data_IF_572783398741
#
_entry.id   IF_572783398741
#
_cell.length_a   1.000
_cell.length_b   1.000
_cell.length_c   1.000
_cell.angle_alpha   90.00
_cell.angle_beta   90.00
_cell.angle_gamma   90.00
#
_symmetry.space_group_name_H-M   'P 1'
#
loop_
_entity.id
_entity.type
_entity.pdbx_description
1 polymer ?
#
# COMPACT_ATOMS: atom_id res chain seq x y z
N UNK A 1 4.75 5.59 23.54
CA UNK A 1 5.74 4.56 23.28
C UNK A 1 6.76 4.90 23.41
N UNK A 2 7.88 4.93 24.33
CA UNK A 2 9.47 5.33 25.00
C UNK A 2 10.79 3.98 24.83
N UNK A 3 11.02 4.22 23.65
CA UNK A 3 11.67 2.67 23.22
C UNK A 3 13.04 3.34 24.35
N UNK A 4 13.72 2.48 25.02
CA UNK A 4 15.24 2.77 25.34
C UNK A 4 16.19 2.05 24.97
N UNK A 5 16.88 2.67 24.01
CA UNK A 5 18.05 2.40 23.06
C UNK A 5 19.23 1.73 23.84
N UNK A 6 19.40 0.31 23.69
CA UNK A 6 20.06 -0.44 24.51
C UNK A 6 21.35 -0.88 23.35
N UNK A 7 21.45 -0.66 22.24
CA UNK A 7 22.86 -0.33 21.39
C UNK A 7 22.77 0.69 20.01
N UNK A 8 23.07 1.35 19.07
CA UNK A 8 23.04 1.99 18.45
C UNK A 8 24.19 1.95 17.33
N UNK A 9 24.29 1.64 16.26
CA UNK A 9 25.54 1.48 15.10
C UNK A 9 24.85 2.09 14.17
N UNK A 10 26.20 2.99 13.19
CA UNK A 10 25.86 4.85 12.51
C UNK A 10 26.71 3.68 10.84
N UNK A 11 26.26 3.75 10.36
CA UNK A 11 27.20 3.75 9.38
C UNK A 11 27.06 4.55 8.06
N UNK A 12 28.06 4.70 7.31
CA UNK A 12 27.93 5.68 6.31
C UNK A 12 27.82 4.80 4.65
N UNK A 13 27.11 4.61 3.98
CA UNK A 13 27.33 4.29 2.77
C UNK A 13 27.57 5.26 1.81
N UNK A 14 28.84 4.76 0.57
CA UNK A 14 29.17 5.39 -0.55
C UNK A 14 28.93 4.77 -2.28
N UNK A 15 28.22 5.09 -2.76
CA UNK A 15 28.04 4.65 -4.30
C UNK A 15 28.93 5.27 -5.12
N UNK A 16 30.39 5.11 -4.95
CA UNK A 16 30.66 5.77 -6.57
C UNK A 16 29.85 5.47 -8.02
N UNK A 17 29.97 6.86 -8.91
CA UNK A 17 29.70 6.29 -10.43
C UNK A 17 28.20 6.56 -10.81
N UNK A 18 27.93 7.21 -11.47
CA UNK A 18 26.90 7.87 -12.07
C UNK A 18 26.06 6.41 -13.40
N UNK A 19 25.57 5.74 -12.92
CA UNK A 19 24.92 4.43 -13.42
C UNK A 19 26.08 3.28 -13.39
N UNK A 20 25.15 3.35 -11.99
CA UNK A 20 25.78 1.55 -11.50
C UNK A 20 26.93 0.27 -11.75
N UNK A 21 28.07 1.15 -12.02
CA UNK A 21 29.30 0.57 -12.28
C UNK A 21 30.79 1.12 -11.58
N UNK A 22 30.11 1.97 -10.50
CA UNK A 22 31.14 2.43 -9.35
C UNK A 22 31.28 1.80 -8.18
N UNK A 23 32.43 1.67 -7.52
CA UNK A 23 32.29 0.74 -6.59
C UNK A 23 31.46 1.04 -4.95
N UNK A 24 30.67 -0.44 -4.41
CA UNK A 24 29.94 -0.16 -3.39
C UNK A 24 31.08 0.01 -2.07
N UNK A 25 30.85 0.86 -0.98
CA UNK A 25 31.49 0.65 -0.07
C UNK A 25 31.15 1.13 1.38
N UNK A 26 31.35 1.28 2.54
CA UNK A 26 30.49 1.73 3.72
C UNK A 26 31.39 2.01 4.48
N UNK A 27 31.67 3.08 5.58
CA UNK A 27 32.20 3.51 7.04
C UNK A 27 31.62 2.84 7.77
N UNK A 28 32.10 2.53 8.38
CA UNK A 28 31.21 2.15 10.32
C UNK A 28 32.15 3.86 10.66
N UNK A 29 31.10 4.30 11.71
CA UNK A 29 31.76 5.71 12.15
C UNK A 29 31.15 5.61 13.75
N UNK A 30 30.45 4.85 14.44
CA UNK A 30 30.33 4.60 15.77
C UNK A 30 29.49 3.70 16.11
N UNK A 31 29.27 2.72 17.25
CA UNK A 31 28.43 2.16 17.68
C UNK A 31 28.59 2.52 19.11
N UNK A 32 27.15 3.09 19.93
CA UNK A 32 26.79 3.29 20.92
C UNK A 32 26.19 2.09 21.68
N UNK A 33 26.04 2.24 23.44
CA UNK A 33 25.65 1.76 24.05
C UNK A 33 24.31 2.69 24.40
N UNK A 34 23.63 2.35 25.57
CA UNK A 34 22.38 3.35 25.82
C UNK A 34 23.43 4.37 27.22
N UNK A 35 24.37 4.67 28.03
CA UNK A 35 25.18 5.66 28.28
C UNK A 35 25.45 6.82 27.08
N UNK A 36 26.39 6.14 26.10
CA UNK A 36 26.65 6.60 24.95
C UNK A 36 25.72 7.45 24.00
N UNK A 37 24.59 6.51 23.88
CA UNK A 37 23.59 7.38 23.14
C UNK A 37 22.51 8.40 23.78
N UNK A 38 22.78 8.10 25.00
CA UNK A 38 21.63 9.33 26.03
C UNK A 38 22.44 10.53 26.35
N UNK A 39 23.80 10.47 25.95
CA UNK A 39 25.08 11.72 26.00
C UNK A 39 24.95 12.39 24.63
N UNK A 40 24.45 11.95 23.61
CA UNK A 40 24.66 12.09 22.27
C UNK A 40 23.89 13.14 22.11
N UNK A 41 24.08 13.61 20.96
CA UNK A 41 23.26 14.75 19.95
C UNK A 41 22.14 14.02 18.92
N UNK A 42 22.20 12.77 18.77
CA UNK A 42 21.88 11.88 17.94
C UNK A 42 20.10 11.25 18.22
N UNK A 43 20.54 11.24 19.66
CA UNK A 43 19.41 11.05 20.20
C UNK A 43 17.95 12.23 20.41
N UNK A 44 18.17 13.22 20.30
CA UNK A 44 17.09 14.02 19.52
C UNK A 44 16.82 14.54 18.63
N UNK A 45 17.45 13.28 17.59
CA UNK A 45 17.15 13.16 16.27
C UNK A 45 16.19 11.84 15.96
N UNK A 46 16.37 10.54 17.09
CA UNK A 46 15.90 9.50 16.75
C UNK A 46 14.87 9.17 17.73
N UNK A 47 14.77 9.58 19.03
CA UNK A 47 13.69 9.30 19.91
C UNK A 47 12.56 9.60 19.45
N UNK A 48 11.94 10.54 18.76
CA UNK A 48 11.09 10.67 18.48
C UNK A 48 10.81 9.99 17.17
N UNK A 49 11.12 9.58 16.48
CA UNK A 49 11.35 8.59 14.85
C UNK A 49 10.94 7.27 15.51
N UNK A 50 11.20 6.54 16.62
CA UNK A 50 11.03 5.12 17.16
C UNK A 50 9.26 5.21 17.25
N UNK A 51 8.74 5.89 18.03
CA UNK A 51 7.56 6.17 17.94
C UNK A 51 6.96 5.85 17.19
N UNK A 52 7.02 7.19 15.88
CA UNK A 52 6.25 7.22 14.86
C UNK A 52 6.22 5.98 13.79
N UNK A 53 7.59 5.27 13.89
CA UNK A 53 7.82 4.00 13.10
C UNK A 53 7.03 3.08 13.79
N UNK A 54 6.77 3.05 14.98
CA UNK A 54 5.99 1.88 15.45
C UNK A 54 4.71 2.33 15.48
N UNK A 55 3.97 3.54 15.78
CA UNK A 55 2.61 3.93 15.78
C UNK A 55 1.98 4.32 13.96
N UNK A 56 3.06 3.83 12.76
CA UNK A 56 2.59 4.38 11.82
C UNK A 56 1.65 2.81 11.18
N UNK A 57 0.70 3.78 10.75
CA UNK A 57 -0.30 2.17 9.97
C UNK A 57 -0.08 2.16 9.13
N UNK A 58 -0.21 0.74 8.97
CA UNK A 58 0.02 -0.16 8.42
C UNK A 58 -1.59 -1.24 7.90
N UNK A 59 -1.91 -1.42 6.90
CA UNK A 59 -2.94 -2.49 6.44
C UNK A 59 -1.90 -3.81 5.84
N UNK A 60 -2.50 -5.08 6.69
CA UNK A 60 -2.41 -6.19 5.84
C UNK A 60 -2.27 -6.43 4.68
N UNK A 61 -3.67 -6.23 3.77
CA UNK A 61 -3.76 -5.76 2.22
C UNK A 61 -4.01 -4.16 2.48
N UNK A 62 -3.04 -3.33 1.60
CA UNK A 62 -2.98 -2.35 1.11
C UNK A 62 -4.32 -2.00 0.39
N UNK A 63 -4.49 -0.72 0.33
CA UNK A 63 -5.53 -0.13 -0.57
C UNK A 63 -5.10 0.19 -1.41
N UNK A 64 -3.74 0.29 -2.21
CA UNK A 64 -3.02 0.25 -3.08
C UNK A 64 -1.74 -0.44 -3.49
N UNK A 65 -1.09 -0.69 -4.38
CA UNK A 65 -0.12 -1.35 -4.94
C UNK A 65 1.11 -1.23 -4.48
N UNK A 66 1.69 0.12 -4.39
CA UNK A 66 2.14 1.26 -3.86
C UNK A 66 2.63 1.40 -2.43
N UNK A 67 1.72 0.71 -1.45
CA UNK A 67 1.54 1.38 -0.31
C UNK A 67 3.04 1.42 0.36
N UNK A 68 3.31 2.68 1.04
CA UNK A 68 4.55 2.75 1.56
C UNK A 68 5.42 2.23 3.14
N UNK A 69 3.77 1.47 3.54
CA UNK A 69 3.98 1.07 4.84
C UNK A 69 3.77 -0.40 4.22
N UNK A 70 4.06 -1.30 4.44
CA UNK A 70 4.39 -3.11 4.69
C UNK A 70 4.62 -4.07 5.84
N UNK A 71 3.71 -4.84 6.01
CA UNK A 71 3.69 -6.12 6.57
C UNK A 71 4.70 -7.15 5.67
N UNK A 72 5.54 -7.18 6.27
CA UNK A 72 6.63 -8.24 5.97
C UNK A 72 6.61 -9.77 6.33
N UNK A 73 6.55 -11.16 5.83
CA UNK A 73 6.27 -12.13 6.61
C UNK A 73 7.58 -13.12 5.97
N UNK A 74 8.40 -13.74 7.58
CA UNK A 74 9.63 -14.43 6.38
C UNK A 74 8.87 -15.75 6.11
N UNK A 75 9.82 -15.94 4.96
CA UNK A 75 9.16 -17.27 4.23
C UNK A 75 10.06 -18.59 4.60
N UNK A 76 9.38 -19.53 5.13
CA UNK A 76 9.60 -20.96 6.05
C UNK A 76 8.79 -21.75 4.73
N UNK A 77 9.75 -22.87 4.53
CA UNK A 77 9.41 -24.38 4.37
C UNK A 77 8.37 -25.05 4.92
N UNK A 78 6.85 -26.13 4.80
CA UNK A 78 6.70 -26.08 5.41
C UNK A 78 7.42 -27.43 6.55
N UNK A 79 7.26 -27.42 7.76
CA UNK A 79 7.67 -28.19 8.85
C UNK A 79 8.86 -27.71 9.26
N UNK A 80 9.40 -26.68 8.93
CA UNK A 80 10.48 -26.03 9.17
C UNK A 80 10.36 -24.62 10.09
N UNK A 81 11.20 -24.08 10.81
CA UNK A 81 11.15 -23.26 11.54
C UNK A 81 11.63 -21.80 10.91
N UNK A 82 11.49 -20.86 12.04
CA UNK A 82 12.30 -19.57 11.31
C UNK A 82 13.66 -19.42 11.45
N UNK A 83 14.06 -20.33 12.06
CA UNK A 83 16.04 -20.15 12.23
C UNK A 83 16.21 -20.90 10.80
N UNK A 84 15.31 -21.50 9.66
CA UNK A 84 15.58 -21.43 8.66
C UNK A 84 15.96 -20.72 7.53
N UNK A 85 15.27 -19.49 8.09
CA UNK A 85 14.79 -18.19 7.24
C UNK A 85 15.99 -17.41 7.40
N UNK A 86 17.15 -17.15 6.48
CA UNK A 86 18.45 -15.85 6.73
C UNK A 86 18.03 -14.80 6.87
N UNK A 87 17.29 -14.34 6.64
CA UNK A 87 16.89 -12.94 7.04
C UNK A 87 16.10 -12.67 8.51
N UNK A 88 15.27 -13.90 8.96
CA UNK A 88 15.19 -13.98 10.32
C UNK A 88 16.42 -13.96 11.21
N UNK A 89 17.30 -14.88 10.87
CA UNK A 89 18.77 -15.21 11.32
C UNK A 89 19.52 -13.73 11.47
N UNK A 90 19.37 -13.10 10.64
CA UNK A 90 20.27 -11.97 10.41
C UNK A 90 19.40 -11.03 11.77
N UNK A 91 18.32 -11.14 12.02
CA UNK A 91 17.72 -10.02 12.61
C UNK A 91 17.41 -10.87 14.51
N UNK A 92 18.01 -12.30 14.27
CA UNK A 92 17.83 -12.94 15.51
C UNK A 92 19.17 -12.18 16.14
N UNK A 93 20.37 -12.60 15.51
CA UNK A 93 21.39 -12.29 16.12
C UNK A 93 21.87 -11.23 16.43
N UNK A 94 20.85 -9.76 16.25
CA UNK A 94 21.17 -8.47 16.65
C UNK A 94 20.04 -8.17 17.82
N UNK A 95 19.10 -8.66 17.69
CA UNK A 95 18.71 -8.93 18.76
C UNK A 95 19.15 -9.37 20.11
N UNK A 96 19.43 -10.47 19.72
CA UNK A 96 20.58 -11.24 20.30
C UNK A 96 21.84 -10.56 20.83
N UNK A 97 22.15 -9.97 20.69
CA UNK A 97 23.54 -9.13 21.13
C UNK A 97 23.19 -8.56 22.13
N UNK A 98 24.34 -8.89 23.21
CA UNK A 98 24.74 -8.28 24.59
C UNK A 98 26.00 -7.54 24.85
N UNK A 99 26.54 -7.29 23.89
CA UNK A 99 27.50 -6.33 24.07
C UNK A 99 27.65 -5.62 22.59
N UNK A 100 28.57 -4.23 22.50
CA UNK A 100 28.94 -3.68 21.92
C UNK A 100 29.41 -4.05 20.71
N UNK A 101 30.46 -5.28 20.92
CA UNK A 101 31.44 -5.72 19.66
C UNK A 101 30.43 -6.63 18.94
N UNK A 102 30.08 -7.59 19.43
CA UNK A 102 28.89 -8.33 18.98
C UNK A 102 27.84 -7.35 18.30
N UNK A 103 27.39 -7.10 18.94
CA UNK A 103 25.91 -5.73 18.54
C UNK A 103 27.11 -5.50 16.89
N UNK A 104 27.83 -4.20 17.03
CA UNK A 104 28.90 -4.45 15.72
C UNK A 104 28.97 -5.31 14.66
N UNK A 105 29.33 -6.08 14.94
CA UNK A 105 29.74 -7.47 14.48
C UNK A 105 28.21 -7.77 13.38
N UNK A 106 27.46 -7.93 14.08
CA UNK A 106 25.82 -8.27 14.03
C UNK A 106 25.22 -7.25 12.52
N UNK A 107 25.48 -5.73 13.17
CA UNK A 107 25.34 -4.79 12.01
C UNK A 107 26.39 -4.61 11.35
N UNK A 108 27.53 -5.03 10.93
CA UNK A 108 28.60 -5.04 9.41
C UNK A 108 27.99 -6.32 8.73
N UNK A 109 27.54 -7.55 9.28
CA UNK A 109 27.25 -8.26 8.13
C UNK A 109 25.71 -8.18 7.89
N UNK A 110 24.97 -7.25 8.47
CA UNK A 110 23.34 -6.42 7.22
C UNK A 110 23.67 -5.51 6.86
N UNK A 111 25.30 -4.68 7.20
CA UNK A 111 24.83 -3.88 5.78
C UNK A 111 25.71 -4.65 5.04
N UNK A 112 26.69 -5.68 4.79
CA UNK A 112 27.11 -6.13 3.78
C UNK A 112 26.28 -6.67 2.75
N UNK A 113 25.22 -7.62 3.36
CA UNK A 113 23.75 -7.91 2.64
C UNK A 113 23.17 -6.90 1.97
N UNK A 114 22.94 -5.34 2.61
CA UNK A 114 22.10 -4.25 1.59
C UNK A 114 23.03 -4.32 1.09
N UNK A 115 24.30 -4.07 0.78
CA UNK A 115 25.15 -3.37 -0.24
C UNK A 115 26.04 -4.71 -1.20
N UNK A 116 24.92 -5.73 -1.17
CA UNK A 116 25.00 -6.84 -2.55
C UNK A 116 23.42 -6.46 -2.97
N UNK A 117 22.79 -5.86 -2.61
CA UNK A 117 21.34 -5.70 -3.30
C UNK A 117 21.54 -4.45 -4.28
N UNK A 118 20.98 -4.52 -5.44
CA UNK A 118 20.75 -3.72 -7.06
C UNK A 118 20.36 -2.52 -7.14
N UNK A 119 19.40 -1.89 -5.58
CA UNK A 119 19.00 -0.55 -5.15
C UNK A 119 19.45 -0.19 -4.51
N UNK A 120 20.73 -0.42 -4.04
CA UNK A 120 21.72 -0.08 -2.52
C UNK A 120 21.82 2.30 -3.17
N UNK A 121 21.70 2.38 -2.27
CA UNK A 121 21.73 3.93 -2.54
C UNK A 121 23.06 4.87 -1.56
N UNK A 122 23.78 5.80 -1.89
CA UNK A 122 24.52 6.38 -0.50
C UNK A 122 23.39 7.31 0.32
N UNK A 123 23.85 7.18 1.75
CA UNK A 123 23.15 7.96 2.66
C UNK A 123 23.81 7.50 3.86
N UNK A 124 22.83 7.59 5.20
CA UNK A 124 23.53 6.79 6.59
C UNK A 124 22.47 5.55 6.83
N UNK A 125 22.90 4.41 7.10
CA UNK A 125 21.89 3.01 7.79
C UNK A 125 22.62 2.91 9.19
N UNK A 126 21.45 3.03 10.04
CA UNK A 126 21.32 3.36 11.58
C UNK A 126 20.72 1.82 11.94
N UNK A 127 21.44 1.28 12.71
CA UNK A 127 21.03 0.14 13.33
C UNK A 127 21.04 0.08 14.66
N UNK A 128 19.81 0.03 15.35
CA UNK A 128 19.32 0.05 16.32
C UNK A 128 18.81 -1.20 17.08
N UNK A 129 19.17 -1.61 18.28
CA UNK A 129 18.48 -2.12 19.10
C UNK A 129 17.87 -1.52 20.24
N UNK A 130 16.69 -1.47 20.60
CA UNK A 130 16.25 -0.92 21.49
C UNK A 130 14.18 -1.98 22.13
N UNK A 131 14.49 -1.40 23.58
CA UNK A 131 13.48 -2.22 24.09
C UNK A 131 12.10 -1.03 24.51
N UNK A 132 11.17 -1.58 24.87
CA UNK A 132 9.78 -1.44 24.87
C UNK A 132 9.31 -1.50 26.86
N UNK A 133 10.11 -1.19 27.61
CA UNK A 133 10.03 -1.97 28.89
C UNK A 133 8.82 -1.53 29.31
N UNK A 134 7.79 -0.53 29.06
CA UNK A 134 7.03 -0.41 29.57
C UNK A 134 5.78 -2.04 29.28
N UNK A 135 6.41 -2.57 28.55
CA UNK A 135 5.53 -3.77 27.79
C UNK A 135 6.20 -4.96 28.06
N UNK A 136 7.51 -5.04 27.46
CA UNK A 136 8.54 -6.21 27.13
C UNK A 136 9.76 -6.11 27.05
N UNK A 137 10.74 -7.18 27.62
CA UNK A 137 12.30 -6.93 27.66
C UNK A 137 12.85 -7.60 26.62
N UNK A 138 12.03 -7.59 25.88
CA UNK A 138 12.11 -8.10 24.52
C UNK A 138 12.85 -7.09 23.61
N UNK A 139 13.91 -7.16 22.93
CA UNK A 139 14.33 -6.01 22.04
C UNK A 139 13.78 -5.75 20.77
N UNK A 140 13.77 -4.87 20.32
CA UNK A 140 13.60 -4.21 18.92
C UNK A 140 13.97 -4.20 18.41
N UNK A 141 14.58 -4.05 16.83
CA UNK A 141 15.75 -3.95 15.85
C UNK A 141 14.73 -2.94 14.66
N UNK A 142 15.81 -1.76 14.80
CA UNK A 142 15.28 -0.49 13.78
C UNK A 142 16.36 -0.40 13.15
N UNK A 143 15.73 -0.55 11.73
CA UNK A 143 16.64 -0.33 10.53
C UNK A 143 16.34 1.19 10.06
N UNK A 144 17.24 2.09 10.41
CA UNK A 144 16.65 3.31 9.82
C UNK A 144 17.72 3.28 8.38
N UNK A 145 17.18 4.28 7.30
CA UNK A 145 18.07 4.29 6.13
C UNK A 145 17.56 5.95 6.30
N UNK A 146 18.44 6.84 5.36
CA UNK A 146 18.08 8.13 5.83
C UNK A 146 19.11 8.46 4.31
N UNK A 147 18.47 8.80 3.06
CA UNK A 147 19.36 9.47 2.01
C UNK A 147 19.55 10.93 2.08
N UNK A 148 21.00 11.09 1.58
CA UNK A 148 21.82 12.63 2.09
C UNK A 148 21.12 13.69 1.22
N UNK A 149 20.89 14.50 1.71
CA UNK A 149 20.27 15.76 1.12
C UNK A 149 21.34 16.82 0.54
N UNK A 150 21.43 16.99 -0.62
CA UNK A 150 22.95 18.53 -0.54
C UNK A 150 22.76 19.56 -0.06
N UNK A 151 23.65 19.78 0.35
CA UNK A 151 23.46 22.02 0.47
C UNK A 151 22.71 21.76 1.59
N UNK A 152 22.27 21.70 3.21
CA UNK A 152 21.69 22.14 4.08
C UNK A 152 22.61 22.66 4.91
N UNK A 153 22.47 24.10 4.87
CA UNK A 153 22.78 25.21 5.44
C UNK A 153 22.63 24.90 7.30
N UNK A 154 23.52 24.93 8.50
CA UNK A 154 22.72 25.03 9.91
C UNK A 154 23.13 26.30 10.17
N UNK A 155 22.14 27.24 11.31
CA UNK A 155 22.50 27.98 11.76
C UNK A 155 22.87 27.70 13.01
N UNK A 156 24.05 27.87 13.60
CA UNK A 156 24.55 27.78 15.03
C UNK A 156 24.84 29.05 15.59
N UNK A 157 24.65 28.94 17.01
CA UNK A 157 24.70 30.24 17.77
C UNK A 157 26.41 30.54 17.96
N UNK A 158 27.53 29.71 18.01
CA UNK A 158 28.68 29.91 17.88
C UNK A 158 29.40 30.71 16.20
N UNK A 159 28.84 30.25 15.38
CA UNK A 159 29.49 30.55 14.06
C UNK A 159 27.90 30.86 13.25
N UNK A 160 27.64 31.88 12.37
CA UNK A 160 26.77 32.34 11.60
C UNK A 160 25.89 31.74 10.85
N UNK A 161 27.00 30.53 10.00
CA UNK A 161 26.32 30.02 8.98
C UNK A 161 27.42 28.74 9.15
N UNK A 162 27.16 27.49 9.63
CA UNK A 162 27.66 25.88 9.31
C UNK A 162 27.45 25.51 7.85
N UNK A 163 28.41 25.48 6.77
CA UNK A 163 27.90 24.71 5.71
C UNK A 163 28.08 23.31 5.64
N UNK A 164 26.75 22.85 6.01
CA UNK A 164 27.36 20.77 6.34
C UNK A 164 26.84 20.22 4.80
N UNK A 165 28.24 19.69 4.66
CA UNK A 165 28.09 19.22 3.11
C UNK A 165 27.39 18.13 2.76
N UNK A 166 26.66 17.54 3.35
CA UNK A 166 25.61 16.08 4.00
C UNK A 166 25.08 16.27 5.27
N UNK A 167 23.64 16.27 4.88
CA UNK A 167 23.12 16.25 6.33
C UNK A 167 21.63 15.06 6.07
N UNK A 168 21.32 14.40 7.08
CA UNK A 168 20.27 13.18 7.01
C UNK A 168 19.34 14.45 7.36
N UNK A 169 17.84 13.50 7.14
CA UNK A 169 16.58 14.27 7.55
C UNK A 169 15.66 13.22 7.50
N UNK A 170 14.57 13.55 8.63
CA UNK A 170 13.57 12.06 8.73
C UNK A 170 12.79 12.37 8.12
N UNK A 171 12.25 13.16 7.09
CA UNK A 171 11.36 13.79 6.14
C UNK A 171 11.29 12.55 5.45
N UNK A 172 11.95 11.71 4.91
CA UNK A 172 11.83 10.24 3.52
C UNK A 172 12.65 9.57 4.15
N UNK A 173 13.03 9.08 5.47
CA UNK A 173 13.50 8.40 5.64
C UNK A 173 12.55 6.81 6.00
N UNK A 174 13.57 5.75 5.91
CA UNK A 174 13.27 4.64 5.31
C UNK A 174 13.36 3.18 6.87
N UNK A 175 12.90 2.45 7.07
CA UNK A 175 12.67 2.30 7.92
C UNK A 175 12.31 0.30 8.18
N UNK A 176 12.92 -0.17 8.92
CA UNK A 176 12.54 -1.60 9.26
C UNK A 176 12.46 -1.64 10.39
N UNK A 177 10.95 -2.11 11.14
CA UNK A 177 10.62 -2.55 12.37
C UNK A 177 10.65 -4.15 12.84
N UNK A 178 11.56 -4.77 12.98
CA UNK A 178 11.00 -6.23 14.08
C UNK A 178 11.08 -6.54 15.66
N UNK A 179 10.33 -7.31 15.95
CA UNK A 179 9.78 -8.31 15.50
C UNK A 179 8.24 -6.89 15.16
N UNK A 180 7.20 -7.56 14.11
CA UNK A 180 6.49 -6.55 13.90
C UNK A 180 5.15 -6.37 15.08
N UNK A 181 4.97 -5.06 15.90
CA UNK A 181 4.51 -5.11 16.95
C UNK A 181 2.80 -4.87 16.43
N UNK A 182 1.60 -5.87 16.32
CA UNK A 182 0.34 -5.67 16.23
C UNK A 182 -0.54 -4.48 17.00
N UNK A 183 -0.32 -4.60 18.28
CA UNK A 183 -0.37 -3.75 19.39
C UNK A 183 0.43 -3.91 20.57
N UNK A 184 0.52 -2.61 21.54
CA UNK A 184 1.19 -2.61 22.51
C UNK A 184 1.62 -3.96 23.36
N UNK A 185 2.84 -4.58 23.17
CA UNK A 185 3.12 -5.46 23.90
C UNK A 185 2.90 -6.84 23.13
N UNK A 186 1.99 -7.04 21.92
CA UNK A 186 1.81 -7.84 21.29
C UNK A 186 2.49 -7.89 20.07
N UNK A 187 3.72 -8.65 20.11
CA UNK A 187 4.58 -8.74 18.94
C UNK A 187 4.28 -10.27 18.21
N UNK A 188 4.30 -10.04 17.05
CA UNK A 188 4.39 -11.36 15.76
C UNK A 188 6.00 -11.52 14.87
N UNK A 189 7.08 -12.76 15.86
CA UNK A 189 7.96 -12.74 15.20
C UNK A 189 8.46 -13.27 14.00
N UNK A 190 7.18 -13.28 13.36
CA UNK A 190 7.11 -13.98 12.11
C UNK A 190 7.21 -12.68 11.31
N UNK A 191 6.67 -11.69 11.42
CA UNK A 191 6.41 -10.59 10.61
C UNK A 191 7.55 -9.06 11.11
N UNK A 192 7.60 -8.58 9.97
CA UNK A 192 8.48 -7.39 10.50
C UNK A 192 7.55 -6.22 9.59
N UNK A 193 7.96 -4.58 10.04
CA UNK A 193 7.33 -3.72 9.36
C UNK A 193 8.21 -3.00 8.94
N UNK A 194 8.03 -2.63 6.97
CA UNK A 194 8.76 -2.07 6.84
C UNK A 194 7.92 -0.50 6.45
N UNK A 195 9.12 0.75 6.32
CA UNK A 195 8.24 1.66 5.21
C UNK A 195 9.45 2.42 4.20
N UNK A 196 9.21 2.38 3.30
CA UNK A 196 9.73 3.35 2.44
C UNK A 196 8.74 4.13 1.39
N UNK A 197 9.02 5.29 1.86
CA UNK A 197 7.93 6.35 0.98
C UNK A 197 8.56 6.83 -0.30
N UNK A 198 8.89 5.87 -1.24
CA UNK A 198 9.61 5.97 -2.50
C UNK A 198 9.53 4.64 -3.51
N UNK A 199 9.18 4.72 -4.93
CA UNK A 199 9.17 3.82 -5.58
C UNK A 199 10.17 2.49 -5.98
N UNK A 200 11.08 3.06 -4.84
CA UNK A 200 12.10 2.09 -4.82
C UNK A 200 12.16 0.83 -3.74
N UNK A 201 12.53 -0.43 -4.31
CA UNK A 201 12.47 -1.41 -3.58
C UNK A 201 13.32 -1.58 -2.78
N UNK A 202 13.75 -0.83 -2.22
CA UNK A 202 15.23 -1.00 -1.07
C UNK A 202 15.18 -2.35 -0.54
N UNK A 203 14.09 -2.32 0.63
CA UNK A 203 14.27 -3.15 2.03
C UNK A 203 13.65 -4.82 1.14
N UNK A 204 12.52 -4.26 -0.12
CA UNK A 204 11.93 -5.82 -0.87
C UNK A 204 13.29 -6.07 -1.07
N UNK A 205 14.26 -5.59 -1.90
CA UNK A 205 14.95 -6.44 -2.96
C UNK A 205 16.65 -7.15 -1.51
N UNK A 206 16.61 -6.06 -0.14
CA UNK A 206 17.15 -6.88 0.26
C UNK A 206 16.47 -7.78 1.50
N UNK A 207 15.39 -7.87 1.90
CA UNK A 207 14.73 -8.88 2.16
C UNK A 207 14.21 -9.96 1.59
N UNK A 208 15.38 -10.60 0.75
CA UNK A 208 14.73 -11.52 -0.31
C UNK A 208 13.92 -12.98 -0.07
N UNK A 209 14.01 -13.32 1.67
CA UNK A 209 13.34 -14.56 2.18
C UNK A 209 12.66 -13.86 2.57
N UNK A 210 11.64 -12.72 2.35
CA UNK A 210 10.36 -12.17 2.71
C UNK A 210 9.60 -11.83 1.65
N UNK A 211 8.01 -12.18 2.22
CA UNK A 211 7.00 -12.47 1.72
C UNK A 211 6.30 -11.37 1.92
N UNK A 212 5.55 -10.63 0.83
CA UNK A 212 4.66 -8.89 1.31
C UNK A 212 2.98 -9.50 1.02
N UNK A 213 2.13 -8.83 1.79
CA UNK A 213 0.31 -9.32 1.22
C UNK A 213 0.09 -8.35 0.50
N UNK A 214 -0.57 -9.38 -0.37
CA UNK A 214 -1.26 -8.63 -1.98
C UNK A 214 -2.05 -7.52 -1.23
N UNK A 215 -1.90 -6.44 -2.48
CA UNK A 215 -2.77 -5.04 -2.22
C UNK A 215 -4.13 -5.73 -2.15
N UNK A 216 -5.33 -4.88 -1.77
CA UNK A 216 -6.66 -4.87 -2.47
C UNK A 216 -6.39 -4.90 -4.04
N UNK A 217 -6.19 -3.70 -4.89
CA UNK A 217 -5.89 -4.12 -6.57
C UNK A 217 -5.83 -5.07 -6.69
N UNK A 218 -4.21 -5.33 -6.41
CA UNK A 218 -3.97 -6.97 -7.23
C UNK A 218 -4.90 -8.40 -6.89
N UNK A 219 -5.30 -8.64 -5.79
CA UNK A 219 -6.93 -9.40 -5.13
C UNK A 219 -7.66 -9.55 -5.86
N UNK A 220 -8.07 -8.09 -5.90
CA UNK A 220 -9.12 -8.14 -6.85
C UNK A 220 -9.07 -8.27 -8.47
N UNK A 221 -7.59 -8.05 -8.87
CA UNK A 221 -7.47 -8.64 -10.14
C UNK A 221 -7.66 -9.54 -10.81
N UNK A 222 -7.10 -10.51 -9.59
CA UNK A 222 -7.24 -11.93 -9.38
C UNK A 222 -8.01 -12.87 -9.69
N UNK A 223 -8.71 -12.22 -8.55
CA UNK A 223 -10.27 -12.65 -8.43
C UNK A 223 -10.90 -12.95 -9.76
N UNK A 224 -11.10 -11.65 -10.13
CA UNK A 224 -11.62 -11.02 -11.64
C UNK A 224 -11.15 -11.69 -12.57
N UNK A 225 -9.66 -11.92 -12.74
CA UNK A 225 -9.41 -12.84 -14.22
C UNK A 225 -9.53 -14.42 -14.15
N UNK A 226 -9.80 -14.67 -13.04
CA UNK A 226 -9.93 -16.23 -12.67
C UNK A 226 -11.87 -16.17 -13.03
N UNK A 227 -12.49 -15.52 -12.66
CA UNK A 227 -13.80 -15.51 -13.05
C UNK A 227 -13.61 -15.44 -14.46
N UNK A 228 -13.53 -14.44 -15.40
CA UNK A 228 -12.90 -14.33 -16.80
C UNK A 228 -12.34 -15.37 -17.41
N UNK A 229 -11.72 -16.40 -16.51
CA UNK A 229 -11.32 -17.66 -16.88
C UNK A 229 -12.31 -18.47 -17.06
N UNK A 230 -13.25 -18.65 -16.12
CA UNK A 230 -14.22 -19.37 -16.08
C UNK A 230 -15.40 -19.51 -16.88
N UNK A 231 -15.58 -18.13 -16.93
CA UNK A 231 -16.67 -17.60 -18.04
C UNK A 231 -16.20 -17.75 -19.24
N UNK A 232 -15.39 -17.86 -19.85
CA UNK A 232 -14.41 -18.45 -21.15
C UNK A 232 -14.15 -19.54 -21.34
N UNK A 233 -14.21 -20.04 -20.23
CA UNK A 233 -13.99 -22.22 -20.26
C UNK A 233 -15.06 -22.28 -20.41
N UNK A 234 -16.33 -21.72 -19.72
CA UNK A 234 -18.09 -22.36 -19.93
C UNK A 234 -18.55 -22.22 -21.13
N UNK A 235 -18.13 -20.50 -21.43
CA UNK A 235 -19.11 -20.23 -23.16
C UNK A 235 -17.92 -21.16 -24.44
N UNK A 236 -16.95 -21.34 -24.18
CA UNK A 236 -15.80 -22.32 -24.97
C UNK A 236 -15.30 -23.23 -24.35
N UNK A 237 -15.89 -24.38 -24.38
CA UNK A 237 -15.00 -25.53 -23.95
C UNK A 237 -13.99 -25.78 -24.37
N UNK A 238 -13.64 -25.66 -26.04
CA UNK A 238 -12.26 -26.17 -26.65
C UNK A 238 -11.64 -24.72 -26.94
N UNK A 239 -10.12 -24.95 -26.36
CA UNK A 239 -8.96 -24.21 -26.15
C UNK A 239 -8.57 -23.67 -27.62
N UNK A 240 -8.42 -24.49 -28.63
CA UNK A 240 -8.50 -24.11 -29.95
C UNK A 240 -9.22 -23.17 -30.84
N UNK A 241 -10.40 -23.09 -30.32
CA UNK A 241 -11.04 -22.05 -30.66
C UNK A 241 -10.57 -20.77 -30.95
N UNK A 242 -10.36 -19.90 -32.23
CA UNK A 242 -10.46 -19.10 -32.19
C UNK A 242 -10.72 -18.26 -31.79
N UNK A 243 -12.06 -17.89 -31.75
CA UNK A 243 -12.83 -16.99 -31.08
C UNK A 243 -12.48 -16.62 -29.51
N UNK A 244 -12.03 -18.12 -28.80
CA UNK A 244 -11.82 -17.87 -27.37
C UNK A 244 -10.55 -16.85 -27.43
N UNK A 245 -9.62 -17.54 -28.00
CA UNK A 245 -8.09 -16.73 -28.00
C UNK A 245 -8.47 -15.34 -28.67
N UNK A 246 -9.05 -15.07 -28.99
CA UNK A 246 -9.36 -13.47 -28.97
C UNK A 246 -10.24 -12.99 -27.91
N UNK A 247 -10.83 -13.75 -27.23
CA UNK A 247 -11.96 -13.19 -26.74
C UNK A 247 -10.59 -12.70 -24.95
N UNK A 248 -9.55 -13.60 -24.74
CA UNK A 248 -9.32 -13.87 -23.80
C UNK A 248 -8.30 -12.81 -23.81
N UNK A 249 -7.55 -12.72 -24.79
CA UNK A 249 -6.87 -11.43 -25.38
C UNK A 249 -7.45 -9.83 -25.10
N UNK A 250 -9.00 -9.98 -25.67
CA UNK A 250 -9.28 -8.35 -25.24
C UNK A 250 -9.62 -8.22 -24.42
N UNK A 251 -9.74 -9.49 -22.68
CA UNK A 251 -10.19 -9.28 -21.78
C UNK A 251 -9.10 -9.07 -20.72
N UNK A 252 -7.86 -9.55 -21.07
CA UNK A 252 -6.33 -9.49 -20.77
C UNK A 252 -6.02 -8.08 -20.72
N UNK A 253 -5.93 -7.48 -22.17
CA UNK A 253 -6.38 -5.72 -22.52
C UNK A 253 -6.97 -4.88 -21.61
N UNK A 254 -8.44 -5.22 -21.54
CA UNK A 254 -9.09 -4.43 -20.39
C UNK A 254 -8.64 -4.71 -19.31
N UNK A 255 -8.13 -5.87 -18.92
CA UNK A 255 -7.71 -6.36 -17.46
C UNK A 255 -6.53 -5.03 -17.09
N UNK A 256 -5.76 -5.00 -17.83
CA UNK A 256 -4.44 -4.07 -18.09
C UNK A 256 -4.86 -2.06 -18.43
N UNK A 257 -5.98 -2.16 -18.58
CA UNK A 257 -6.19 -0.73 -18.71
C UNK A 257 -6.51 0.08 -18.16
N UNK A 258 -5.61 1.06 -18.01
CA UNK A 258 -5.96 2.47 -16.67
C UNK A 258 -7.19 3.03 -16.74
N UNK A 259 -8.23 2.91 -17.76
CA UNK A 259 -9.50 2.89 -17.59
C UNK A 259 -10.42 2.57 -18.57
N UNK A 260 -11.01 1.68 -17.83
CA UNK A 260 -12.55 0.52 -18.15
C UNK A 260 -13.52 1.18 -18.65
N UNK A 261 -14.17 1.13 -19.55
CA UNK A 261 -15.51 0.84 -19.60
C UNK A 261 -16.13 -0.60 -19.62
N UNK A 262 -17.64 -0.39 -19.49
CA UNK A 262 -18.70 -1.36 -18.91
C UNK A 262 -18.83 -2.07 -20.30
N UNK A 263 -18.45 -3.58 -19.77
CA UNK A 263 -18.35 -4.80 -20.99
C UNK A 263 -19.25 -5.29 -21.40
N UNK A 264 -20.64 -5.32 -20.15
CA UNK A 264 -21.81 -5.50 -20.50
C UNK A 264 -21.28 -7.60 -20.97
N UNK A 265 -20.80 -8.33 -20.42
CA UNK A 265 -20.22 -9.66 -20.52
C UNK A 265 -20.57 -10.59 -19.51
N UNK A 266 -21.24 -9.71 -18.84
CA UNK A 266 -22.06 -10.76 -17.44
C UNK A 266 -23.30 -10.15 -16.68
N UNK A 267 -24.03 -11.24 -16.80
CA UNK A 267 -25.26 -11.15 -16.08
C UNK A 267 -25.11 -10.48 -14.32
N UNK A 268 -26.10 -9.56 -14.09
CA UNK A 268 -26.20 -9.00 -12.64
C UNK A 268 -25.77 -9.80 -11.34
N UNK A 269 -25.90 -11.35 -11.78
CA UNK A 269 -25.81 -12.05 -10.62
C UNK A 269 -24.79 -12.89 -10.59
N UNK A 270 -24.02 -12.89 -12.01
CA UNK A 270 -22.76 -13.00 -11.93
C UNK A 270 -21.48 -12.59 -11.45
N UNK A 271 -22.31 -11.28 -11.26
CA UNK A 271 -21.41 -10.13 -10.87
C UNK A 271 -21.35 -9.99 -9.14
N UNK A 272 -22.48 -10.23 -8.97
CA UNK A 272 -23.07 -10.18 -7.66
C UNK A 272 -22.15 -11.20 -7.15
N UNK A 273 -22.45 -12.63 -7.72
CA UNK A 273 -21.31 -13.81 -7.21
C UNK A 273 -19.83 -13.27 -7.04
N UNK A 274 -19.44 -12.99 -8.18
CA UNK A 274 -17.78 -12.39 -8.30
C UNK A 274 -17.41 -11.09 -6.92
N UNK A 275 -18.09 -10.56 -6.64
CA UNK A 275 -18.40 -9.53 -5.84
C UNK A 275 -18.23 -10.37 -4.20
N UNK A 276 -18.91 -10.80 -3.81
CA UNK A 276 -19.39 -12.04 -3.06
C UNK A 276 -17.91 -12.31 -2.44
N UNK A 277 -16.96 -13.06 -3.09
CA UNK A 277 -15.81 -13.46 -3.12
C UNK A 277 -14.95 -12.28 -2.32
N UNK A 278 -15.09 -11.34 -3.06
CA UNK A 278 -13.90 -10.12 -2.92
C UNK A 278 -14.49 -9.45 -1.55
N UNK A 279 -15.61 -9.23 -0.93
CA UNK A 279 -16.71 -8.66 0.03
C UNK A 279 -16.12 -9.85 1.33
N UNK A 280 -15.96 -11.60 1.27
CA UNK A 280 -15.57 -11.71 2.23
C UNK A 280 -14.34 -11.50 2.70
N UNK A 281 -13.46 -11.16 1.59
CA UNK A 281 -11.81 -10.85 2.04
C UNK A 281 -12.19 -9.41 2.63
N UNK A 282 -12.71 -8.30 2.19
CA UNK A 282 -12.77 -7.11 2.87
C UNK A 282 -13.97 -6.62 2.40
N UNK A 283 -15.11 -6.25 3.46
CA UNK A 283 -16.43 -6.39 3.59
C UNK A 283 -16.75 -4.88 3.71
N UNK A 284 -15.69 -3.82 3.60
CA UNK A 284 -15.66 -2.11 3.72
C UNK A 284 -15.23 -2.18 2.27
N UNK A 285 -15.10 -2.81 1.42
CA UNK A 285 -14.61 -2.45 -0.10
C UNK A 285 -15.15 -1.71 -0.90
N UNK A 286 -14.47 -0.43 -1.48
CA UNK A 286 -15.31 0.70 -1.98
C UNK A 286 -15.45 0.66 -3.23
N UNK A 287 -16.76 0.75 -3.95
CA UNK A 287 -16.69 0.76 -5.38
C UNK A 287 -16.94 2.22 -5.91
N UNK A 288 -15.99 3.00 -6.60
CA UNK A 288 -16.10 4.29 -7.07
C UNK A 288 -15.93 4.41 -8.74
N UNK A 289 -16.75 4.84 -9.22
CA UNK A 289 -16.97 5.09 -11.10
C UNK A 289 -17.96 6.20 -11.17
N UNK A 290 -18.01 6.79 -12.45
CA UNK A 290 -18.69 7.55 -12.71
C UNK A 290 -19.39 7.93 -13.89
N UNK A 291 -20.40 8.24 -13.72
CA UNK A 291 -21.93 8.58 -14.96
C UNK A 291 -21.81 9.69 -15.36
N UNK A 292 -21.03 9.60 -16.29
CA UNK A 292 -20.98 11.21 -17.09
C UNK A 292 -20.37 11.78 -15.94
N UNK A 293 -20.58 13.49 -15.37
CA UNK A 293 -19.83 13.99 -14.41
C UNK A 293 -20.76 13.67 -13.04
N UNK A 294 -21.21 12.55 -12.49
CA UNK A 294 -21.60 12.30 -11.27
C UNK A 294 -20.64 11.72 -10.67
N UNK A 295 -19.54 11.75 -9.78
CA UNK A 295 -18.58 10.83 -9.18
C UNK A 295 -20.11 9.90 -7.77
N UNK A 296 -19.56 8.74 -8.15
CA UNK A 296 -20.26 7.81 -7.50
C UNK A 296 -19.68 6.82 -6.75
N UNK A 297 -20.38 6.90 -4.82
CA UNK A 297 -18.83 5.67 -4.50
C UNK A 297 -19.72 5.03 -3.22
N UNK A 298 -19.58 3.85 -2.90
CA UNK A 298 -20.54 2.90 -2.39
C UNK A 298 -19.83 1.67 -2.10
N UNK A 299 -20.43 0.83 -1.30
CA UNK A 299 -19.34 -0.75 -0.87
C UNK A 299 -19.86 -1.03 -2.00
N UNK A 300 -18.92 -2.13 -2.34
CA UNK A 300 -19.42 -3.39 -3.04
C UNK A 300 -20.21 -4.40 -3.13
N UNK A 301 -20.32 -4.87 -1.53
CA UNK A 301 -21.30 -5.47 -0.74
C UNK A 301 -23.04 -4.36 -1.14
N UNK A 302 -23.17 -3.26 -1.47
CA UNK A 302 -24.23 -2.74 -1.57
C UNK A 302 -24.99 -3.25 -3.63
N UNK A 303 -24.15 -3.76 -4.21
CA UNK A 303 -24.01 -4.03 -5.35
C UNK A 303 -24.83 -5.70 -5.58
N UNK A 304 -26.51 -5.10 -6.03
CA UNK A 304 -27.17 -6.01 -6.67
C UNK A 304 -28.48 -5.95 -5.56
N UNK A 305 -28.18 -5.16 -4.76
CA UNK A 305 -28.87 -5.34 -2.70
C UNK A 305 -29.57 -3.61 -3.03
N UNK A 306 -28.77 -2.98 -2.81
CA UNK A 306 -28.96 -1.06 -2.65
C UNK A 306 -28.46 -0.55 -4.10
N UNK A 307 -27.41 -0.98 -4.70
CA UNK A 307 -26.96 -0.48 -5.61
C UNK A 307 -27.20 -1.22 -6.74
N UNK A 308 -28.34 -0.47 -8.32
CA UNK A 308 -28.38 -1.52 -9.16
C UNK A 308 -28.30 -0.20 -10.35
N UNK A 309 -27.19 -1.16 -11.22
CA UNK A 309 -26.66 -0.54 -12.46
C UNK A 309 -28.15 -0.36 -13.60
N UNK A 310 -28.70 -0.06 -14.42
CA UNK A 310 -29.42 -0.67 -15.70
C UNK A 310 -29.33 0.53 -16.74
N UNK A 311 -29.73 -0.36 -17.66
CA UNK A 311 -30.13 0.19 -19.46
C UNK A 311 -31.02 1.23 -19.61
N UNK A 312 -31.43 2.70 -19.22
CA UNK A 312 -32.35 3.27 -20.28
C UNK A 312 -32.29 4.14 -21.29
N UNK A 313 -32.46 2.42 -22.35
CA UNK A 313 -32.35 2.75 -24.07
C UNK A 313 -30.58 2.90 -24.11
N UNK A 314 -30.61 4.68 -24.78
CA UNK A 314 -29.24 4.22 -24.83
C UNK A 314 -28.23 4.61 -24.17
N UNK A 315 -28.58 5.10 -22.46
CA UNK A 315 -28.05 5.49 -21.99
C UNK A 315 -28.13 4.69 -20.33
N UNK A 316 -27.35 4.54 -19.80
CA UNK A 316 -27.00 4.18 -18.37
C UNK A 316 -27.65 5.03 -17.15
N UNK A 317 -28.58 3.91 -16.73
CA UNK A 317 -29.06 4.63 -14.89
C UNK A 317 -28.82 3.28 -13.62
N UNK A 318 -28.38 4.76 -12.99
CA UNK A 318 -28.11 3.82 -11.47
C UNK A 318 -29.49 4.37 -10.82
N UNK A 319 -29.56 2.68 -10.12
CA UNK A 319 -30.51 2.87 -9.19
C UNK A 319 -29.88 3.17 -7.89
N UNK A 320 -30.25 4.13 -6.69
CA UNK A 320 -29.68 3.73 -5.53
C UNK A 320 -30.60 3.50 -4.20
N UNK A 321 -30.70 2.50 -3.40
CA UNK A 321 -32.08 2.66 -2.21
C UNK A 321 -30.90 2.92 -0.91
N UNK A 322 -32.25 3.55 0.03
CA UNK A 322 -31.57 3.64 1.05
C UNK A 322 -33.02 4.28 2.23
N UNK A 323 -32.29 4.20 3.21
CA UNK A 323 -33.79 4.41 4.19
C UNK A 323 -33.96 5.81 4.48
N UNK A 324 -33.14 6.80 4.63
CA UNK A 324 -32.91 7.94 4.89
C UNK A 324 -31.92 9.11 4.31
N UNK A 325 -32.40 10.22 3.64
CA UNK A 325 -31.66 11.18 3.10
C UNK A 325 -30.79 12.24 4.37
N UNK A 326 -29.38 12.47 4.20
CA UNK A 326 -29.03 13.07 5.12
C UNK A 326 -28.04 14.54 4.14
N UNK A 327 -28.38 15.33 4.86
CA UNK A 327 -27.86 16.85 3.99
C UNK A 327 -27.10 17.73 5.16
N UNK A 328 -26.06 17.88 4.10
CA UNK A 328 -25.44 19.32 4.61
C UNK A 328 -25.86 20.54 5.07
N UNK A 329 -26.06 21.07 6.27
CA UNK A 329 -26.50 22.63 6.21
C UNK A 329 -26.34 23.78 5.01
N UNK A 330 -27.07 24.14 4.34
CA UNK A 330 -27.47 25.39 3.52
C UNK A 330 -27.00 25.00 2.26
N UNK A 331 -26.80 24.15 1.97
CA UNK A 331 -26.74 23.42 -0.12
C UNK A 331 -28.15 23.48 -0.51
N UNK A 332 -29.37 23.14 -0.44
CA UNK A 332 -30.11 22.71 -1.45
C UNK A 332 -32.06 22.71 -1.45
N UNK A 333 -32.33 23.42 -2.27
CA UNK A 333 -34.07 23.27 -1.94
C UNK A 333 -34.65 21.73 -1.94
N UNK A 334 -33.93 21.16 -2.77
CA UNK A 334 -34.26 19.93 -2.89
C UNK A 334 -34.26 18.79 -1.21
N UNK A 335 -33.87 19.53 -0.21
CA UNK A 335 -34.28 19.17 1.00
C UNK A 335 -35.80 19.41 1.55
N UNK A 336 -36.24 19.74 0.66
CA UNK A 336 -37.79 20.07 0.61
C UNK A 336 -38.53 19.39 -0.26
N UNK A 337 -38.31 19.05 -1.38
CA UNK A 337 -38.60 17.73 -1.94
C UNK A 337 -39.50 16.88 -1.40
N UNK A 338 -40.85 16.38 -1.16
CA UNK A 338 -41.96 15.73 -1.55
C UNK A 338 -41.26 14.52 -2.25
N UNK A 339 -40.55 13.53 -1.95
CA UNK A 339 -40.45 12.00 -3.21
C UNK A 339 -42.04 11.99 -3.70
N UNK A 340 -41.64 11.52 -5.09
CA UNK A 340 -42.69 11.12 -6.09
C UNK A 340 -42.60 9.48 -5.82
N UNK A 341 -43.60 8.54 -6.15
CA UNK A 341 -43.32 6.98 -6.02
C UNK A 341 -42.24 6.67 -7.48
N UNK A 342 -41.95 5.76 -6.79
CA UNK A 342 -40.60 5.11 -8.28
C UNK A 342 -41.40 4.72 -9.60
N UNK A 343 -42.82 3.98 -9.16
CA UNK A 343 -43.24 4.13 -10.68
C UNK A 343 -43.62 5.10 -12.01
N UNK A 344 -43.94 5.86 -10.52
CA UNK A 344 -44.41 7.32 -11.79
C UNK A 344 -43.03 7.95 -12.00
N UNK A 345 -42.09 8.15 -11.07
CA UNK A 345 -40.65 8.48 -12.30
C UNK A 345 -40.06 7.72 -13.51
N UNK A 346 -40.55 6.49 -13.17
CA UNK A 346 -40.41 5.33 -14.14
C UNK A 346 -40.82 5.14 -15.25
N UNK A 347 -42.47 5.77 -14.74
CA UNK A 347 -43.04 5.76 -16.51
C UNK A 347 -42.80 6.72 -17.31
N UNK A 348 -42.62 8.09 -16.00
CA UNK A 348 -42.53 9.30 -16.41
C UNK A 348 -40.89 9.40 -17.39
N UNK A 349 -39.64 8.68 -17.36
CA UNK A 349 -38.59 8.02 -17.76
C UNK A 349 -38.93 7.79 -19.34
N UNK A 350 -39.82 6.64 -18.80
CA UNK A 350 -40.45 5.73 -20.58
C UNK A 350 -40.75 6.68 -21.09
N UNK A 351 -42.18 8.04 -20.86
CA UNK A 351 -42.94 8.80 -21.67
C UNK A 351 -41.83 9.84 -22.27
N UNK A 352 -40.98 10.23 -21.93
CA UNK A 352 -40.18 11.36 -22.21
C UNK A 352 -39.36 11.37 -23.14
N UNK A 353 -39.41 10.18 -23.55
CA UNK A 353 -38.75 9.23 -24.58
C UNK A 353 -39.29 9.20 -26.32
N UNK A 354 -41.29 9.24 -25.73
CA UNK A 354 -42.25 9.48 -26.72
C UNK A 354 -42.21 10.94 -27.40
N UNK A 355 -42.22 11.53 -26.57
CA UNK A 355 -42.05 13.03 -27.37
C UNK A 355 -40.48 13.40 -27.60
N UNK A 356 -39.47 13.12 -27.00
CA UNK A 356 -38.13 13.37 -27.77
C UNK A 356 -37.69 12.81 -29.44
N UNK A 357 -38.48 11.29 -29.36
CA UNK A 357 -38.37 10.40 -30.77
C UNK A 357 -39.54 11.53 -31.50
N UNK A 358 -40.50 11.58 -31.18
CA UNK A 358 -41.45 12.19 -32.24
C UNK A 358 -41.40 13.35 -32.73
N UNK A 359 -40.25 14.26 -32.45
CA UNK A 359 -39.95 15.89 -32.36
C UNK A 359 -38.65 15.85 -33.55
N UNK A 360 -38.49 14.76 -34.00
CA UNK A 360 -37.24 14.42 -34.51
C UNK A 360 -37.88 14.06 -36.48
N UNK A 361 -39.24 13.97 -36.74
CA UNK A 361 -39.66 13.57 -37.78
C UNK A 361 -40.51 14.47 -38.49
N UNK A 362 -41.21 15.58 -37.22
CA UNK A 362 -41.84 17.45 -37.66
C UNK A 362 -41.45 18.36 -38.40
N UNK A 363 -39.80 18.16 -38.95
CA UNK A 363 -39.49 19.50 -39.56
C UNK A 363 -39.04 19.21 -40.56
N UNK A 364 -39.80 18.93 -41.53
CA UNK A 364 -38.77 19.21 -43.21
C UNK A 364 -39.55 20.51 -44.15
N UNK A 365 -39.45 21.31 -43.72
CA UNK A 365 -39.97 22.34 -44.43
C UNK A 365 -40.20 22.52 -45.90
N UNK A 366 -41.04 22.42 -46.71
CA UNK A 366 -41.25 21.94 -48.14
C UNK A 366 -41.01 22.92 -49.16
N UNK A 367 -39.73 22.84 -49.45
CA UNK A 367 -38.60 23.78 -50.52
C UNK A 367 -38.02 22.81 -51.05
#
# INVERSE_FOLDING_TARGET
>A
MNFQVDFLSFFVIQVDGKEGQGGKSYKHYATMDDYDYDESDVKKFLDGEFARISKRKVEKNPSTEQAPTKIGRFIVEPEHELSSNPNFNMFARLRAAEDKEDFKNACDDLVRMYLDTSAVRGGALIIVQATLNTHSDDPFIFVLKCDFEPKIARITESSLVSEVEMAISARNMKSIMYPYMLEEGMNDEWELKIHQSSHARYFEDFLKFVTYEQSMPEIVNEHVMGFVQNYVETKWPDASNEERQQEERDLELWAASEKRDLQGKWEPLQVVEAAQHIVELKPEIEVRFKLDDTAVRGLLSDFGAKLHITKLHDRYALIIEGDAFTFEKGFSPIELLQPESFETVAERLKEKRQHENEGVDGDTPPW
#
